data_IF_213620752433
#
_entry.id   IF_213620752433
#
_cell.length_a   1.000
_cell.length_b   1.000
_cell.length_c   1.000
_cell.angle_alpha   90.00
_cell.angle_beta   90.00
_cell.angle_gamma   90.00
#
_symmetry.space_group_name_H-M   'P 1'
#
loop_
_entity.id
_entity.type
_entity.pdbx_description
1 polymer ?
#
# COMPACT_ATOMS: atom_id res chain seq x y z
N UNK A 1 6.84 21.97 0.28
CA UNK A 1 5.59 21.27 0.12
C UNK A 1 4.17 21.58 0.49
N UNK A 2 3.77 22.63 -0.01
CA UNK A 2 2.44 23.58 0.59
C UNK A 2 1.28 22.08 1.53
N UNK A 3 1.28 21.16 0.97
CA UNK A 3 0.60 20.47 1.32
C UNK A 3 0.76 19.18 1.85
N UNK A 4 1.31 18.58 2.70
CA UNK A 4 1.83 17.57 3.11
C UNK A 4 1.29 16.24 3.02
N UNK A 5 -0.35 16.55 3.26
CA UNK A 5 -0.99 15.71 3.52
C UNK A 5 -1.39 15.06 2.05
N UNK A 6 -1.38 16.00 1.04
CA UNK A 6 -1.91 15.42 -0.46
C UNK A 6 -0.21 14.90 -1.10
N UNK A 7 1.41 15.38 -0.73
CA UNK A 7 2.27 14.62 -0.94
C UNK A 7 1.54 12.81 -0.39
N UNK A 8 1.72 13.19 0.72
CA UNK A 8 1.21 11.16 1.50
C UNK A 8 0.15 11.07 0.38
N UNK A 9 -0.81 11.29 0.44
CA UNK A 9 -1.84 10.66 -0.78
C UNK A 9 -1.54 10.26 -1.97
N UNK A 10 -0.95 10.84 -2.65
CA UNK A 10 -0.60 10.49 -3.85
C UNK A 10 0.98 9.29 -4.24
N UNK A 11 1.02 9.04 -2.59
CA UNK A 11 2.12 8.15 -2.57
C UNK A 11 1.23 6.64 -2.35
N UNK A 12 0.29 7.20 -1.65
CA UNK A 12 -0.93 5.43 -1.20
C UNK A 12 -2.23 5.39 -2.27
N UNK A 13 -2.27 6.35 -2.74
CA UNK A 13 -3.56 6.38 -3.80
C UNK A 13 -3.39 5.60 -5.07
N UNK A 14 -3.78 4.52 -5.26
CA UNK A 14 -3.77 3.92 -6.64
C UNK A 14 -4.78 4.58 -7.89
N UNK A 15 -5.63 5.28 -7.03
CA UNK A 15 -6.52 5.74 -7.95
C UNK A 15 -6.57 7.31 -7.76
N UNK A 16 -6.52 8.34 -8.58
CA UNK A 16 -6.35 9.69 -8.58
C UNK A 16 -7.94 10.49 -8.70
N UNK A 17 -8.35 11.51 -8.05
CA UNK A 17 -9.71 12.19 -8.25
C UNK A 17 -10.22 12.89 -8.98
N UNK A 18 -8.80 12.95 -10.38
CA UNK A 18 -9.29 12.89 -11.68
C UNK A 18 -9.06 11.78 -12.73
N UNK A 19 -9.16 10.80 -12.05
CA UNK A 19 -8.91 9.64 -12.50
C UNK A 19 -10.96 9.20 -13.35
N UNK A 20 -11.67 9.61 -12.52
CA UNK A 20 -13.06 9.69 -12.94
C UNK A 20 -13.88 7.87 -12.42
N UNK A 21 -13.03 7.20 -11.96
CA UNK A 21 -13.60 6.00 -11.92
C UNK A 21 -14.75 5.16 -11.56
N UNK A 22 -15.54 6.23 -10.50
CA UNK A 22 -16.54 5.70 -10.21
C UNK A 22 -17.91 6.59 -10.66
N UNK A 23 -18.79 6.18 -11.06
CA UNK A 23 -20.21 6.96 -11.42
C UNK A 23 -20.80 7.65 -10.56
N UNK A 24 -20.51 7.56 -9.44
CA UNK A 24 -21.03 8.13 -8.12
C UNK A 24 -20.13 9.13 -7.37
N UNK A 25 -20.08 9.60 -6.34
CA UNK A 25 -18.80 10.76 -6.05
C UNK A 25 -18.49 9.17 -5.01
N UNK A 26 -16.71 9.57 -5.13
CA UNK A 26 -15.96 8.59 -4.29
C UNK A 26 -16.60 8.74 -2.82
N UNK A 27 -16.65 8.07 -2.02
CA UNK A 27 -16.52 7.98 -0.35
C UNK A 27 -15.48 9.00 0.33
N UNK A 28 -15.77 9.05 1.07
CA UNK A 28 -14.76 10.43 1.76
C UNK A 28 -13.50 9.31 2.55
N UNK A 29 -12.39 9.66 2.25
CA UNK A 29 -11.23 8.77 2.35
C UNK A 29 -11.24 9.27 3.98
N UNK A 30 -11.50 8.42 4.97
CA UNK A 30 -10.74 8.76 6.46
C UNK A 30 -9.14 8.75 6.44
N UNK A 31 -8.82 8.70 5.80
CA UNK A 31 -6.75 9.17 5.74
C UNK A 31 -6.49 9.98 6.23
N UNK A 32 -7.67 11.46 5.62
CA UNK A 32 -6.98 12.47 6.09
C UNK A 32 -6.92 12.89 7.67
N UNK A 33 -8.29 11.93 7.94
CA UNK A 33 -8.89 12.36 9.50
C UNK A 33 -7.58 12.01 10.55
N UNK A 34 -6.95 10.37 10.13
CA UNK A 34 -6.20 9.73 10.74
C UNK A 34 -4.57 10.52 10.64
N UNK A 35 -4.94 10.80 9.63
CA UNK A 35 -3.53 11.75 9.48
C UNK A 35 -3.45 13.39 10.29
N UNK A 36 -4.45 13.85 10.70
CA UNK A 36 -4.46 14.73 11.43
C UNK A 36 -4.41 14.47 12.93
N UNK A 37 -5.44 13.42 13.05
CA UNK A 37 -5.67 12.59 14.26
C UNK A 37 -4.12 12.72 15.38
N UNK A 38 -3.48 12.57 15.09
CA UNK A 38 -1.63 12.40 15.56
C UNK A 38 -1.29 14.22 15.76
N UNK A 39 -2.40 14.90 15.77
CA UNK A 39 -1.98 16.27 16.15
C UNK A 39 -0.98 16.79 15.81
N UNK A 40 -0.06 17.81 16.45
CA UNK A 40 1.31 18.46 16.42
C UNK A 40 2.34 17.86 15.97
N UNK A 41 2.07 16.32 15.64
CA UNK A 41 3.59 15.59 15.77
C UNK A 41 4.21 15.65 14.29
N UNK A 42 5.12 15.46 13.69
CA UNK A 42 6.16 15.93 12.91
C UNK A 42 5.77 15.17 11.72
N UNK A 43 5.39 15.32 10.12
CA UNK A 43 5.32 14.44 8.88
C UNK A 43 5.50 13.45 8.82
N UNK A 44 6.75 12.68 8.98
CA UNK A 44 7.26 11.37 9.11
C UNK A 44 6.44 10.73 10.35
N UNK A 45 6.02 11.15 11.31
CA UNK A 45 5.49 10.54 12.29
C UNK A 45 3.88 9.95 12.28
N UNK A 46 3.35 11.31 11.43
CA UNK A 46 2.10 11.27 10.68
C UNK A 46 1.78 10.40 9.81
N UNK A 47 3.10 9.85 8.82
CA UNK A 47 3.09 9.04 7.99
C UNK A 47 2.76 7.37 8.66
N UNK A 48 4.11 7.22 9.62
CA UNK A 48 3.98 6.47 10.11
C UNK A 48 2.61 5.17 10.95
N UNK A 49 1.91 6.91 11.41
CA UNK A 49 0.77 6.59 12.28
C UNK A 49 -0.22 6.37 11.35
N UNK A 50 -0.22 7.20 10.22
CA UNK A 50 -1.73 6.57 9.22
C UNK A 50 -1.70 5.17 8.86
N UNK A 51 -0.12 5.03 8.14
CA UNK A 51 0.10 3.40 7.88
C UNK A 51 -0.11 2.53 8.77
N UNK A 52 0.22 2.65 10.11
CA UNK A 52 -0.07 1.62 11.27
C UNK A 52 -1.59 1.73 11.38
N UNK A 53 -2.54 2.79 11.10
CA UNK A 53 -3.84 2.35 11.81
C UNK A 53 -4.39 2.11 10.57
N UNK A 54 -3.72 1.81 8.95
CA UNK A 54 -4.48 1.53 7.62
C UNK A 54 -3.70 0.37 7.64
N UNK A 55 -2.62 0.56 6.53
CA UNK A 55 -2.01 -0.07 5.59
C UNK A 55 -1.54 -1.66 6.50
N UNK A 56 -0.97 -1.04 7.65
CA UNK A 56 -0.52 -2.73 8.54
C UNK A 56 -1.95 -3.43 8.69
N UNK A 57 -2.70 -2.60 9.56
CA UNK A 57 -3.71 -3.43 9.79
C UNK A 57 -4.89 -4.12 8.15
N UNK A 58 -5.05 -3.12 7.48
CA UNK A 58 -6.17 -3.81 6.40
C UNK A 58 -5.08 -4.47 5.75
N UNK A 59 -4.01 -4.88 5.35
CA UNK A 59 -3.14 -5.10 4.34
C UNK A 59 -2.28 -6.48 4.76
N UNK A 60 -1.54 -5.80 5.52
CA UNK A 60 0.17 -6.68 5.79
C UNK A 60 -0.39 -7.51 7.05
N UNK A 61 -1.08 -7.12 8.43
CA UNK A 61 -1.78 -8.22 9.00
C UNK A 61 -2.38 -8.70 8.36
N UNK A 62 -3.70 -8.34 7.55
CA UNK A 62 -4.36 -9.65 7.36
C UNK A 62 -4.28 -10.51 6.55
N UNK A 63 -3.01 -10.20 5.37
CA UNK A 63 -2.42 -11.98 4.98
C UNK A 63 -1.88 -12.40 5.33
N UNK A 64 -0.86 -12.00 6.34
CA UNK A 64 -0.50 -12.81 7.27
C UNK A 64 -1.52 -13.56 8.09
N UNK A 65 -2.35 -13.25 8.58
CA UNK A 65 -3.29 -13.86 9.96
C UNK A 65 -4.02 -15.22 8.42
N UNK A 66 -4.48 -14.71 7.35
CA UNK A 66 -4.87 -15.43 6.62
C UNK A 66 -4.76 -16.87 6.09
N UNK A 67 -3.03 -16.12 5.79
CA UNK A 67 -1.97 -16.78 5.10
C UNK A 67 -1.87 -18.45 6.14
N UNK A 68 -1.42 -17.64 7.18
CA UNK A 68 -1.12 -18.65 8.00
C UNK A 68 -2.37 -19.07 8.50
N UNK A 69 -3.56 -18.90 9.08
CA UNK A 69 -4.80 -19.90 9.46
C UNK A 69 -5.24 -20.68 8.84
N UNK A 70 -4.99 -20.16 7.59
CA UNK A 70 -4.95 -21.34 6.50
C UNK A 70 -4.43 -22.67 6.83
N UNK A 71 -3.27 -22.51 7.04
CA UNK A 71 -2.53 -23.84 7.49
C UNK A 71 -2.92 -24.13 9.18
N UNK A 72 -3.49 -23.93 9.87
CA UNK A 72 -3.72 -23.78 11.30
C UNK A 72 -2.34 -23.34 12.16
N UNK A 73 -1.42 -22.27 11.68
CA UNK A 73 -0.55 -21.45 12.21
C UNK A 73 -0.85 -20.29 12.89
N UNK A 74 -0.79 -20.62 14.28
CA UNK A 74 -0.80 -18.93 14.97
C UNK A 74 0.32 -18.30 14.65
N UNK A 75 0.19 -16.87 14.10
CA UNK A 75 1.43 -16.11 14.15
C UNK A 75 1.53 -14.97 15.23
N UNK A 76 2.75 -14.71 16.07
CA UNK A 76 2.48 -13.50 16.74
C UNK A 76 4.23 -12.55 16.13
N UNK A 77 3.62 -11.46 16.19
CA UNK A 77 4.77 -10.21 15.35
C UNK A 77 5.38 -9.71 16.73
N UNK A 78 6.46 -10.10 17.10
CA UNK A 78 7.32 -9.09 18.27
C UNK A 78 7.46 -7.25 18.24
N UNK A 79 7.32 -7.25 16.99
CA UNK A 79 6.80 -6.00 16.50
C UNK A 79 5.94 -4.61 17.43
N UNK A 80 4.87 -5.46 17.43
CA UNK A 80 3.16 -5.20 17.49
C UNK A 80 2.85 -5.68 18.78
N UNK A 81 3.90 -6.36 19.65
CA UNK A 81 3.99 -6.04 20.96
C UNK A 81 3.88 -4.72 21.91
N UNK A 82 2.93 -4.22 22.76
CA UNK A 82 2.55 -2.66 23.17
C UNK A 82 3.84 -2.31 23.63
N UNK A 83 4.40 -2.72 24.45
CA UNK A 83 5.45 -1.91 24.70
C UNK A 83 6.35 -1.48 24.13
N UNK A 84 7.03 -2.66 22.69
CA UNK A 84 7.64 -2.27 21.78
C UNK A 84 7.09 -0.80 21.21
N UNK A 85 6.21 -0.85 20.79
CA UNK A 85 4.71 0.18 20.10
C UNK A 85 5.17 1.22 20.93
N UNK A 86 4.40 1.44 22.13
CA UNK A 86 4.79 2.79 22.75
C UNK A 86 6.29 3.00 22.29
N UNK A 87 7.20 2.38 23.14
CA UNK A 87 8.19 2.80 23.48
C UNK A 87 8.85 3.28 21.48
N UNK A 88 8.63 2.55 20.61
CA UNK A 88 8.89 3.41 19.36
C UNK A 88 8.25 4.09 18.97
N UNK A 89 7.35 4.60 19.42
CA UNK A 89 6.76 5.96 19.38
C UNK A 89 7.00 6.95 20.25
N UNK A 90 7.73 6.34 21.16
CA UNK A 90 8.76 7.80 22.05
C UNK A 90 9.91 7.90 21.59
N UNK A 91 10.24 7.83 20.71
CA UNK A 91 12.07 7.41 19.99
C UNK A 91 11.47 8.78 18.79
N UNK A 92 12.24 9.64 19.43
CA UNK A 92 12.68 11.09 18.64
C UNK A 92 12.96 10.61 16.45
N UNK A 93 12.45 11.05 16.04
CA UNK A 93 12.48 11.15 14.33
C UNK A 93 14.15 10.65 13.82
N UNK A 94 14.68 11.59 14.64
CA UNK A 94 16.39 12.03 13.99
C UNK A 94 17.04 10.29 14.37
N UNK A 95 16.26 8.94 15.64
CA UNK A 95 16.89 7.94 15.23
C UNK A 95 16.20 6.71 14.52
N UNK A 96 15.35 7.18 14.26
CA UNK A 96 14.15 6.39 13.07
C UNK A 96 14.95 6.87 11.72
N UNK A 97 14.83 8.10 11.40
CA UNK A 97 15.27 8.17 9.71
C UNK A 97 15.85 9.78 9.89
N UNK A 98 16.78 9.51 8.92
CA UNK A 98 17.82 10.82 8.58
C UNK A 98 18.20 10.73 6.82
N UNK A 99 17.88 11.64 6.58
CA UNK A 99 17.69 11.39 5.03
C UNK A 99 16.89 10.15 4.23
N UNK A 100 18.06 9.56 3.28
CA UNK A 100 17.27 8.32 2.99
C UNK A 100 17.04 6.87 3.91
N UNK A 101 18.17 7.27 5.19
CA UNK A 101 18.38 6.34 5.43
C UNK A 101 17.23 5.85 7.09
N UNK A 102 16.87 5.08 6.73
CA UNK A 102 15.82 4.53 7.53
C UNK A 102 16.17 3.45 8.26
N UNK A 103 15.45 2.82 9.63
CA UNK A 103 15.50 2.20 10.42
C UNK A 103 16.34 2.43 10.97
N UNK A 104 17.20 3.45 11.52
CA UNK A 104 18.68 3.75 12.24
C UNK A 104 19.02 2.68 13.28
N UNK A 105 18.14 3.30 14.29
CA UNK A 105 18.27 2.60 15.51
C UNK A 105 18.24 1.08 15.94
N UNK A 106 17.39 0.15 14.60
CA UNK A 106 17.39 -1.19 14.60
C UNK A 106 18.61 -1.86 13.49
N UNK A 107 19.12 -0.79 12.78
CA UNK A 107 20.47 -1.46 12.03
C UNK A 107 21.65 -1.44 12.90
N UNK A 108 21.47 -0.11 14.03
CA UNK A 108 22.54 0.25 14.86
C UNK A 108 22.25 -0.99 16.19
N UNK A 109 21.59 -1.33 16.22
CA UNK A 109 21.35 -2.55 17.14
C UNK A 109 21.52 -4.11 16.63
N UNK A 110 20.97 -3.98 14.83
CA UNK A 110 20.92 -5.60 14.40
C UNK A 110 23.09 -5.61 14.37
N UNK A 111 23.76 -4.87 14.17
CA UNK A 111 24.58 -4.93 13.23
C UNK A 111 25.88 -4.94 14.45
N UNK A 112 25.23 -5.73 15.51
CA UNK A 112 26.18 -6.40 17.19
C UNK A 112 25.74 -7.55 16.59
N UNK A 113 24.63 -8.02 16.00
CA UNK A 113 24.91 -9.98 15.75
C UNK A 113 25.25 -9.93 14.27
N UNK A 114 24.91 -9.38 13.32
CA UNK A 114 24.60 -10.09 11.60
C UNK A 114 25.93 -8.63 11.35
N UNK A 115 26.49 -9.30 10.24
CA UNK A 115 27.55 -8.39 9.18
C UNK A 115 26.74 -7.10 8.56
N UNK A 116 27.27 -5.91 8.46
CA UNK A 116 26.67 -4.84 7.79
C UNK A 116 25.98 -4.95 6.39
N UNK A 117 26.97 -5.91 5.52
CA UNK A 117 26.29 -6.54 4.51
C UNK A 117 24.71 -6.97 4.30
N UNK A 118 24.65 -7.63 5.43
CA UNK A 118 23.27 -8.10 5.29
C UNK A 118 21.90 -7.20 5.53
N UNK A 119 22.66 -6.37 6.26
CA UNK A 119 21.33 -5.20 6.82
C UNK A 119 21.09 -4.28 5.86
N UNK A 120 22.21 -3.90 4.92
CA UNK A 120 22.16 -2.91 3.97
C UNK A 120 21.92 -3.29 2.72
N UNK A 121 21.29 -4.11 2.52
CA UNK A 121 20.76 -4.95 1.14
C UNK A 121 19.97 -3.74 0.38
N UNK A 122 19.85 -4.10 -1.00
CA UNK A 122 18.85 -2.97 -1.57
C UNK A 122 17.55 -3.44 -1.32
N UNK A 123 16.21 -3.06 -1.20
CA UNK A 123 14.97 -3.64 -0.53
C UNK A 123 14.31 -4.47 -1.58
N UNK A 124 14.28 -5.33 -1.61
CA UNK A 124 13.51 -6.53 -2.76
C UNK A 124 12.18 -6.42 -2.24
N UNK A 125 11.14 -5.90 -2.81
CA UNK A 125 9.85 -6.22 -2.94
C UNK A 125 9.32 -7.42 -3.23
N UNK A 126 7.91 -7.77 -2.35
CA UNK A 126 7.84 -9.06 -3.14
C UNK A 126 6.18 -9.25 -4.01
N UNK A 127 7.11 -8.29 -4.84
CA UNK A 127 6.23 -8.13 -6.66
C UNK A 127 6.02 -9.61 -7.85
N UNK A 128 5.15 -9.59 -7.27
CA UNK A 128 4.38 -10.68 -8.60
C UNK A 128 3.95 -10.17 -9.43
N UNK A 129 4.42 -10.92 -11.28
CA UNK A 129 4.42 -10.28 -12.44
C UNK A 129 2.98 -10.38 -12.84
N UNK A 130 2.19 -9.34 -11.89
CA UNK A 130 0.41 -8.99 -12.19
C UNK A 130 0.27 -8.57 -13.47
N UNK A 131 1.47 -7.60 -13.80
CA UNK A 131 1.03 -7.08 -15.31
C UNK A 131 1.31 -7.80 -16.27
N UNK A 132 2.36 -9.01 -16.31
CA UNK A 132 2.57 -9.78 -17.44
C UNK A 132 1.52 -10.71 -17.53
N UNK A 133 1.31 -11.39 -16.32
CA UNK A 133 0.19 -12.31 -16.06
C UNK A 133 -1.62 -11.99 -17.16
N UNK A 134 -1.85 -10.44 -16.62
CA UNK A 134 -2.62 -10.08 -17.10
C UNK A 134 -2.56 -9.43 -18.65
N UNK A 135 -1.30 -9.60 -19.07
CA UNK A 135 -1.25 -9.39 -20.18
C UNK A 135 -1.50 -11.22 -21.25
N UNK A 136 -0.82 -11.47 -20.64
CA UNK A 136 -0.54 -13.18 -21.23
C UNK A 136 -1.58 -14.06 -20.68
N UNK A 137 -1.34 -14.94 -19.36
CA UNK A 137 -2.17 -15.62 -19.01
C UNK A 137 -3.35 -15.66 -18.43
N UNK A 138 -3.50 -14.75 -17.78
CA UNK A 138 -4.91 -13.94 -17.29
C UNK A 138 -5.26 -13.07 -18.61
N UNK A 139 -4.81 -12.80 -19.62
CA UNK A 139 -5.30 -11.87 -20.65
C UNK A 139 -7.28 -12.04 -20.71
N UNK A 140 -7.53 -13.17 -21.19
CA UNK A 140 -8.94 -13.62 -21.40
C UNK A 140 -9.78 -12.96 -20.21
N UNK A 141 -9.02 -14.07 -18.97
CA UNK A 141 -10.00 -13.80 -17.40
C UNK A 141 -9.95 -12.00 -17.13
N UNK A 142 -8.52 -11.50 -17.10
CA UNK A 142 -8.85 -10.05 -16.80
C UNK A 142 -10.12 -9.29 -17.57
N UNK A 143 -9.87 -9.71 -19.24
CA UNK A 143 -11.01 -9.13 -19.59
C UNK A 143 -12.47 -9.47 -19.55
N UNK A 144 -13.10 -10.58 -19.24
CA UNK A 144 -14.20 -10.90 -18.74
C UNK A 144 -14.26 -10.49 -17.37
N UNK A 145 -13.35 -10.04 -16.54
CA UNK A 145 -13.67 -9.84 -15.18
C UNK A 145 -14.06 -8.06 -15.27
N UNK A 146 -13.58 -6.89 -16.13
CA UNK A 146 -13.86 -5.80 -16.65
C UNK A 146 -14.68 -5.70 -17.82
N UNK A 147 -15.26 -6.88 -17.91
CA UNK A 147 -16.50 -6.20 -18.88
C UNK A 147 -17.62 -5.68 -18.20
N UNK A 148 -18.12 -5.11 -19.69
CA UNK A 148 -19.33 -4.33 -19.66
C UNK A 148 -20.44 -5.16 -18.64
N UNK A 149 -21.03 -6.55 -19.04
CA UNK A 149 -21.78 -6.78 -18.26
C UNK A 149 -21.63 -7.12 -16.84
N UNK A 150 -20.28 -7.69 -16.81
CA UNK A 150 -20.12 -7.50 -14.94
C UNK A 150 -20.15 -6.04 -14.13
N UNK A 151 -19.49 -5.30 -15.08
CA UNK A 151 -19.77 -3.93 -14.59
C UNK A 151 -21.33 -3.33 -14.23
N UNK A 152 -21.83 -3.71 -15.54
CA UNK A 152 -23.60 -3.25 -15.34
C UNK A 152 -24.30 -3.85 -14.24
N UNK A 153 -23.99 -5.17 -13.61
CA UNK A 153 -23.85 -5.54 -12.80
C UNK A 153 -24.30 -4.69 -11.37
N UNK A 154 -22.93 -4.23 -10.95
CA UNK A 154 -22.43 -3.60 -9.70
C UNK A 154 -23.04 -2.02 -10.02
N UNK A 155 -22.79 -1.52 -11.30
CA UNK A 155 -22.68 -0.14 -11.68
C UNK A 155 -21.97 1.03 -10.49
N UNK A 156 -21.25 0.58 -10.67
CA UNK A 156 -20.10 1.04 -9.85
C UNK A 156 -18.99 2.09 -10.64
N UNK A 157 -18.50 1.73 -11.54
CA UNK A 157 -17.25 2.09 -12.11
C UNK A 157 -17.59 2.25 -13.55
N UNK A 158 -17.08 3.48 -14.08
CA UNK A 158 -17.46 4.26 -15.52
C UNK A 158 -16.85 3.36 -16.46
N UNK A 159 -17.62 2.34 -17.09
CA UNK A 159 -17.07 1.39 -18.22
C UNK A 159 -15.81 2.26 -19.14
N UNK A 160 -16.30 3.09 -19.51
CA UNK A 160 -15.36 3.67 -20.28
C UNK A 160 -13.93 4.14 -20.24
N UNK A 161 -13.51 4.62 -18.70
CA UNK A 161 -12.45 4.43 -18.32
C UNK A 161 -11.98 3.49 -17.52
N UNK A 162 -12.63 2.18 -17.57
CA UNK A 162 -12.25 1.13 -17.65
C UNK A 162 -11.88 0.18 -18.55
N UNK A 163 -12.73 0.61 -20.23
CA UNK A 163 -11.85 0.08 -21.19
C UNK A 163 -10.81 0.92 -21.49
N UNK A 164 -10.57 1.90 -21.14
CA UNK A 164 -9.14 3.03 -21.54
C UNK A 164 -8.07 2.37 -20.63
N UNK A 165 -8.09 2.16 -19.27
CA UNK A 165 -7.38 1.70 -18.69
C UNK A 165 -6.61 0.16 -18.98
N UNK A 166 -8.31 -0.33 -19.34
CA UNK A 166 -7.24 -1.77 -20.16
C UNK A 166 -6.66 -1.89 -21.16
N UNK A 167 -7.07 -0.99 -22.61
CA UNK A 167 -6.64 -0.95 -23.78
C UNK A 167 -5.26 -0.37 -23.43
N UNK A 168 -4.75 0.39 -22.93
CA UNK A 168 -3.42 1.17 -22.38
C UNK A 168 -2.52 0.31 -22.18
N UNK A 169 -3.03 -0.60 -21.05
CA UNK A 169 -2.64 -1.85 -20.58
C UNK A 169 -2.05 -2.96 -20.93
N UNK A 170 -3.21 -3.40 -21.93
CA UNK A 170 -2.64 -5.03 -22.89
C UNK A 170 -1.74 -5.07 -23.74
N UNK A 171 -1.88 -2.78 -24.68
CA UNK A 171 -1.26 -2.85 -25.92
C UNK A 171 -0.11 -2.91 -25.27
N UNK A 172 0.74 -2.56 -23.88
CA UNK A 172 1.43 -2.24 -23.47
C UNK A 172 2.28 -0.18 -23.39
N UNK A 173 1.33 0.10 -23.90
CA UNK A 173 1.20 2.01 -23.57
C UNK A 173 1.60 2.17 -22.41
N UNK A 174 0.34 1.82 -21.28
CA UNK A 174 1.18 2.37 -19.96
C UNK A 174 1.13 1.14 -19.17
N UNK A 175 1.79 0.76 -18.08
CA UNK A 175 1.48 -0.06 -17.03
C UNK A 175 0.06 0.73 -15.82
N UNK A 176 -1.11 -0.42 -16.25
CA UNK A 176 -2.46 0.33 -14.90
C UNK A 176 -2.36 -0.97 -14.10
N UNK A 177 -1.34 -2.13 -13.74
CA UNK A 177 -1.51 -3.44 -13.23
C UNK A 177 -2.17 -3.07 -11.71
N UNK A 178 -1.70 -2.05 -10.56
CA UNK A 178 -2.58 -2.19 -9.78
C UNK A 178 -3.81 -1.69 -10.02
N UNK A 179 -4.18 -0.61 -10.60
CA UNK A 179 -4.99 0.36 -10.82
C UNK A 179 -6.12 -1.22 -11.55
N UNK A 180 -5.77 -2.10 -12.53
CA UNK A 180 -6.85 -2.67 -13.13
C UNK A 180 -7.10 -3.90 -11.70
N UNK A 181 -6.16 -4.28 -11.58
CA UNK A 181 -5.89 -5.19 -10.22
C UNK A 181 -7.12 -5.08 -8.94
N UNK A 182 -7.17 -3.91 -8.66
CA UNK A 182 -7.82 -3.06 -7.65
C UNK A 182 -9.71 -3.54 -8.33
N UNK A 183 -9.77 -3.57 -9.41
CA UNK A 183 -11.12 -3.45 -10.14
C UNK A 183 -11.86 -4.62 -9.99
N UNK A 184 -11.00 -5.45 -10.27
CA UNK A 184 -11.49 -7.31 -10.42
C UNK A 184 -11.56 -8.01 -8.55
#
# INVERSE_FOLDING_TARGET
>A
IRDRYNYYSSMIREWKSDDEILVNNQPDCHYEDIFNEFGTKGFIEKMMYTDFKTYMVDDILCKVDRAAMFHSLETRVPFLDKDVIEYAYSIPEKFKIKGSNSKIILKDLISNYLPRELIERPKQGFGVPISKWMQTDLNKWTKEMLSKDINDTHGFFNQQVVEKFLSEHLDGEKNHEHKLWSLI
#
